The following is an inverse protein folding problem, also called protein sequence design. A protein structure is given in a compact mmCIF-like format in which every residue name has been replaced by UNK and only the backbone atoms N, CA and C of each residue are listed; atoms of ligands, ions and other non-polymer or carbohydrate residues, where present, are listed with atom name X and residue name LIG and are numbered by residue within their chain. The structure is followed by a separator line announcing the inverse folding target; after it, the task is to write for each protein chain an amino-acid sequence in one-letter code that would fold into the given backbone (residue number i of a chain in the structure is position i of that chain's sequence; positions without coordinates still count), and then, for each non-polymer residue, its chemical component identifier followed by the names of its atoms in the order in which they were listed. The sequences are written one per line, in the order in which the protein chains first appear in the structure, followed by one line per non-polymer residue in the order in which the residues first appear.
data_IF_539491628754
#
_entry.id   IF_539491628754
#
_cell.length_a   1.000
_cell.length_b   1.000
_cell.length_c   1.000
_cell.angle_alpha   90.00
_cell.angle_beta   90.00
_cell.angle_gamma   90.00
#
_symmetry.space_group_name_H-M   'P 1'
#
loop_
_entity.id
_entity.type
_entity.pdbx_description
1 polymer ?
#
# COMPACT_ATOMS: atom_id res chain seq x y z
N UNK A 1 -14.00 12.84 27.68
CA UNK A 1 -12.66 12.36 27.80
C UNK A 1 -12.39 11.33 26.57
N UNK A 2 -12.07 11.36 25.27
CA UNK A 2 -12.13 10.32 24.00
C UNK A 2 -11.12 10.83 23.14
N UNK A 3 -11.20 12.07 23.16
CA UNK A 3 -9.97 12.92 22.08
C UNK A 3 -8.66 12.60 22.33
N UNK A 4 -8.10 12.30 23.03
CA UNK A 4 -6.78 12.05 23.80
C UNK A 4 -6.30 10.92 23.21
N UNK A 5 -6.83 9.53 23.10
CA UNK A 5 -6.40 8.10 23.03
C UNK A 5 -6.60 8.26 21.31
N UNK A 6 -7.64 9.02 20.76
CA UNK A 6 -8.19 8.94 19.25
C UNK A 6 -6.79 9.45 18.06
N UNK A 7 -6.14 10.24 18.70
CA UNK A 7 -5.07 11.20 17.73
C UNK A 7 -3.46 10.39 18.23
N UNK A 8 -3.48 9.37 18.92
CA UNK A 8 -2.57 8.43 19.30
C UNK A 8 -2.22 7.55 18.22
N UNK A 9 -3.66 6.65 18.26
CA UNK A 9 -3.79 5.70 17.43
C UNK A 9 -3.71 6.07 15.89
N UNK A 10 -4.43 6.98 15.38
CA UNK A 10 -4.45 7.59 13.97
C UNK A 10 -2.82 8.46 13.63
N UNK A 11 -1.96 7.85 14.66
CA UNK A 11 -0.21 8.99 14.03
C UNK A 11 0.03 7.13 13.76
N UNK A 12 0.03 6.68 14.78
CA UNK A 12 0.37 4.95 14.94
C UNK A 12 0.42 4.51 13.49
N UNK A 13 -0.84 4.45 12.87
CA UNK A 13 -1.60 3.94 12.25
C UNK A 13 -0.81 5.01 10.98
N UNK A 14 -0.65 5.82 10.49
CA UNK A 14 -0.12 6.68 9.92
C UNK A 14 0.97 6.87 9.84
N UNK A 15 2.10 6.26 10.78
CA UNK A 15 3.95 5.75 10.91
C UNK A 15 3.58 4.67 10.12
N UNK A 16 3.10 3.29 10.23
CA UNK A 16 2.86 2.09 10.05
C UNK A 16 2.95 2.21 8.37
N UNK A 17 1.84 3.02 7.69
CA UNK A 17 1.99 3.35 5.93
C UNK A 17 2.97 3.86 5.59
N UNK A 18 3.59 5.00 6.32
CA UNK A 18 4.45 5.79 5.90
C UNK A 18 5.97 4.62 6.09
N UNK A 19 5.95 3.65 7.11
CA UNK A 19 6.56 2.53 7.21
C UNK A 19 6.69 1.48 5.68
N UNK A 20 6.10 0.98 5.86
CA UNK A 20 5.36 0.70 4.41
C UNK A 20 6.04 1.24 3.11
N UNK A 21 6.23 2.47 3.12
CA UNK A 21 6.59 3.46 1.93
C UNK A 21 7.91 2.75 1.85
N UNK A 22 8.26 3.07 2.90
CA UNK A 22 9.82 3.29 3.08
C UNK A 22 10.81 1.88 2.97
N UNK A 23 9.56 1.11 3.36
CA UNK A 23 10.27 -0.47 2.92
C UNK A 23 10.17 -0.67 1.79
N UNK A 24 9.15 -0.32 0.96
CA UNK A 24 8.86 -0.44 -0.31
C UNK A 24 9.91 0.56 -1.23
N UNK A 25 10.37 1.71 -0.65
CA UNK A 25 11.68 2.23 -1.47
C UNK A 25 12.87 1.47 -1.16
N UNK A 26 13.04 1.48 -0.41
CA UNK A 26 13.88 -0.40 -0.46
C UNK A 26 14.65 -1.21 -1.19
N UNK A 27 13.66 -1.90 -1.25
CA UNK A 27 13.02 -2.63 -2.15
C UNK A 27 13.20 -2.52 -3.44
N UNK A 28 12.76 -1.24 -3.73
CA UNK A 28 12.89 -0.59 -5.09
C UNK A 28 14.30 -0.69 -5.79
N UNK A 29 15.05 0.17 -4.93
CA UNK A 29 16.47 1.18 -4.88
C UNK A 29 17.43 -0.15 -4.96
N UNK A 30 17.30 -1.52 -4.01
CA UNK A 30 18.39 -2.41 -3.87
C UNK A 30 17.78 -3.94 -5.14
N UNK A 31 16.58 -3.13 -6.21
CA UNK A 31 16.44 -4.54 -7.14
C UNK A 31 15.54 -5.51 -6.62
N UNK A 32 14.83 -5.10 -5.59
CA UNK A 32 14.28 -6.43 -4.93
C UNK A 32 13.12 -6.63 -5.32
N UNK A 33 12.18 -5.43 -5.56
CA UNK A 33 11.13 -5.69 -6.52
C UNK A 33 11.14 -4.37 -7.72
N UNK A 34 10.59 -4.11 -8.57
CA UNK A 34 10.62 -3.68 -9.84
C UNK A 34 9.02 -3.34 -10.42
N UNK A 35 9.07 -2.55 -10.87
CA UNK A 35 7.26 -2.26 -12.03
C UNK A 35 7.42 -3.39 -12.55
N UNK A 36 6.52 -4.25 -12.24
CA UNK A 36 5.72 -5.31 -13.25
C UNK A 36 4.41 -4.72 -14.20
N UNK A 37 3.85 -3.33 -13.69
CA UNK A 37 2.37 -2.98 -14.75
C UNK A 37 2.02 -2.29 -14.16
N UNK A 38 1.01 -1.00 -14.98
CA UNK A 38 0.57 -0.39 -14.71
C UNK A 38 -1.15 -0.90 -14.60
N UNK A 39 -1.81 -1.09 -13.66
CA UNK A 39 -3.32 -0.38 -13.46
C UNK A 39 -4.14 0.87 -14.16
N UNK A 40 -5.10 0.54 -14.85
CA UNK A 40 -5.60 1.96 -14.99
C UNK A 40 -6.99 1.71 -14.14
N UNK A 41 -7.18 2.59 -13.39
CA UNK A 41 -8.33 3.22 -12.87
C UNK A 41 -9.65 3.73 -13.45
N UNK A 42 -11.12 3.29 -13.31
CA UNK A 42 -12.13 4.00 -14.24
C UNK A 42 -12.27 5.42 -13.74
N UNK A 43 -11.86 6.07 -13.08
CA UNK A 43 -12.05 7.29 -12.20
C UNK A 43 -10.83 8.27 -12.53
N UNK A 44 -10.09 7.71 -13.38
CA UNK A 44 -8.70 8.90 -14.60
C UNK A 44 -7.51 8.59 -13.91
N UNK A 45 -7.22 8.01 -12.53
CA UNK A 45 -6.00 8.01 -12.06
C UNK A 45 -5.35 6.69 -12.34
N UNK A 46 -4.26 6.38 -12.26
CA UNK A 46 -3.44 4.78 -12.10
C UNK A 46 -2.63 4.38 -11.11
N UNK A 47 -2.26 3.14 -10.86
CA UNK A 47 -1.30 2.32 -9.71
C UNK A 47 -0.22 1.66 -10.31
N UNK A 48 0.49 1.87 -10.10
CA UNK A 48 2.02 0.70 -9.95
C UNK A 48 1.92 -0.75 -9.99
N UNK A 49 2.10 -1.77 -10.19
CA UNK A 49 2.26 -2.81 -9.27
C UNK A 49 3.47 -3.50 -9.25
N UNK A 50 4.03 -3.22 -8.09
CA UNK A 50 5.80 -3.77 -7.71
C UNK A 50 5.84 -5.28 -7.68
N UNK A 51 6.68 -5.92 -8.34
CA UNK A 51 6.92 -7.37 -8.16
C UNK A 51 8.23 -7.41 -8.15
N UNK A 52 8.83 -8.92 -7.62
CA UNK A 52 10.09 -9.01 -7.58
C UNK A 52 10.51 -10.03 -7.19
N UNK A 53 11.77 -10.83 -6.41
CA UNK A 53 12.19 -11.87 -5.63
C UNK A 53 11.72 -12.35 -4.47
N UNK A 54 11.03 -11.36 -3.36
CA UNK A 54 10.31 -11.08 -2.41
C UNK A 54 9.15 -11.13 -2.67
N UNK A 55 8.39 -11.06 -3.66
CA UNK A 55 6.94 -11.38 -4.02
C UNK A 55 7.14 -12.09 -4.89
N UNK A 56 8.01 -13.49 -5.24
CA UNK A 56 7.83 -14.59 -5.65
C UNK A 56 7.92 -14.17 -7.47
N UNK A 57 8.28 -13.32 -7.87
CA UNK A 57 8.45 -13.29 -9.20
C UNK A 57 9.87 -12.73 -9.75
N UNK A 58 9.67 -13.16 -11.07
CA UNK A 58 11.15 -12.12 -11.39
C UNK A 58 11.22 -11.29 -11.88
N UNK A 59 12.14 -10.41 -11.86
CA UNK A 59 12.41 -8.98 -12.06
C UNK A 59 12.18 -8.81 -13.56
N UNK A 60 11.74 -7.28 -14.01
CA UNK A 60 11.44 -6.91 -15.14
C UNK A 60 12.73 -7.03 -15.77
N UNK A 61 13.30 -7.53 -16.39
CA UNK A 61 14.64 -7.39 -17.77
C UNK A 61 14.55 -6.95 -18.98
N UNK A 62 14.95 -6.03 -19.73
CA UNK A 62 15.17 -4.99 -20.92
C UNK A 62 15.96 -6.56 -21.81
N UNK A 63 14.64 -6.45 -23.18
CA UNK A 63 15.14 -7.20 -24.22
C UNK A 63 16.73 -6.93 -24.78
N UNK A 64 17.49 -7.98 -25.02
CA UNK A 64 18.87 -8.05 -25.09
C UNK A 64 19.59 -6.69 -26.61
N UNK A 65 18.29 -6.80 -27.40
CA UNK A 65 18.13 -6.31 -28.66
C UNK A 65 18.25 -5.07 -28.15
N UNK A 66 17.66 -4.44 -27.46
CA UNK A 66 17.66 -2.69 -26.76
C UNK A 66 18.68 -2.31 -25.82
N UNK A 67 19.91 -2.03 -25.85
CA UNK A 67 20.73 -2.11 -24.68
C UNK A 67 20.39 -0.79 -23.83
N UNK A 68 19.70 -0.35 -24.02
CA UNK A 68 19.10 0.83 -23.02
C UNK A 68 17.72 0.19 -21.97
N UNK A 69 17.11 -0.51 -22.53
CA UNK A 69 16.07 -0.83 -21.63
C UNK A 69 15.76 -1.15 -20.15
N UNK A 70 16.94 -1.60 -20.03
CA UNK A 70 17.60 -2.29 -18.53
C UNK A 70 17.74 -0.48 -17.85
N UNK A 71 18.28 0.28 -18.40
CA UNK A 71 18.63 1.57 -17.71
C UNK A 71 17.06 2.24 -17.48
N UNK A 72 16.34 2.37 -18.44
CA UNK A 72 14.66 2.79 -18.41
C UNK A 72 14.34 1.99 -17.59
N UNK A 73 14.28 0.88 -17.15
CA UNK A 73 13.53 0.26 -16.36
C UNK A 73 14.12 0.82 -14.57
N UNK A 74 15.47 0.64 -14.89
CA UNK A 74 15.87 1.37 -13.62
C UNK A 74 16.24 2.44 -13.35
N UNK A 75 15.58 3.32 -14.04
CA UNK A 75 15.19 5.09 -14.03
C UNK A 75 13.52 5.04 -13.32
N UNK A 76 12.93 4.09 -13.71
CA UNK A 76 11.06 4.13 -13.86
C UNK A 76 11.01 3.84 -12.28
N UNK A 77 12.16 3.08 -11.99
CA UNK A 77 11.87 1.62 -10.51
C UNK A 77 12.43 3.03 -9.38
N UNK A 78 13.60 3.97 -9.67
CA UNK A 78 14.65 5.05 -8.89
C UNK A 78 13.08 6.65 -9.18
N UNK A 79 12.63 6.61 -9.78
CA UNK A 79 11.23 7.46 -10.22
C UNK A 79 10.39 7.28 -9.11
N UNK A 80 9.54 6.17 -9.39
CA UNK A 80 8.83 5.69 -8.12
C UNK A 80 9.01 5.37 -6.28
N UNK A 81 10.31 5.21 -6.75
CA UNK A 81 11.01 5.26 -5.24
C UNK A 81 11.37 6.77 -4.65
N UNK A 82 12.08 7.63 -5.68
CA UNK A 82 11.28 9.11 -5.31
C UNK A 82 9.85 9.76 -5.22
N UNK A 83 9.00 9.46 -5.35
CA UNK A 83 7.67 9.60 -5.59
C UNK A 83 7.07 9.09 -4.46
N UNK A 84 7.62 7.79 -4.07
CA UNK A 84 7.11 7.11 -2.22
C UNK A 84 7.85 7.95 -1.18
N UNK A 85 9.16 8.35 -1.01
CA UNK A 85 10.29 9.49 -0.46
C UNK A 85 9.17 10.80 -0.58
N UNK A 86 9.01 11.45 -1.78
CA UNK A 86 8.24 12.49 -1.61
C UNK A 86 6.46 12.77 -1.08
N UNK A 87 6.42 11.01 -0.43
CA UNK A 87 4.96 11.04 -0.19
C UNK A 87 3.50 11.73 -1.63
N UNK A 88 4.04 11.39 -2.38
CA UNK A 88 3.44 11.63 -3.91
C UNK A 88 2.63 11.02 -4.36
N UNK A 89 2.95 9.47 -3.69
CA UNK A 89 2.34 7.89 -4.04
C UNK A 89 2.77 7.32 -2.25
N UNK A 90 1.61 6.26 -2.36
CA UNK A 90 2.05 6.04 -0.90
C UNK A 90 1.71 4.10 -1.73
N UNK A 91 1.86 2.98 -0.62
CA UNK A 91 1.49 1.42 -0.78
C UNK A 91 -0.10 1.62 -1.21
N UNK A 92 -0.95 1.40 -0.92
CA UNK A 92 -2.23 1.32 -1.31
C UNK A 92 -2.94 0.09 -1.23
N UNK A 93 -1.61 -0.89 -1.15
CA UNK A 93 -2.21 -2.46 -0.62
C UNK A 93 -1.20 -3.44 -1.42
N UNK A 94 -1.70 -4.83 -1.30
CA UNK A 94 -1.11 -5.79 -1.98
C UNK A 94 -2.02 -6.86 -2.61
N UNK A 95 -1.69 -7.33 -3.92
CA UNK A 95 -2.42 -8.22 -4.38
C UNK A 95 -1.58 -9.48 -4.69
N UNK A 96 -2.45 -10.35 -3.80
CA UNK A 96 -2.23 -12.19 -4.25
C UNK A 96 -2.89 -12.42 -5.38
N UNK A 97 -1.63 -13.33 -5.96
CA UNK A 97 -2.35 -13.98 -7.47
C UNK A 97 -2.07 -15.84 -7.04
N UNK A 98 -1.98 -16.46 -7.70
CA UNK A 98 -1.48 -17.83 -8.24
C UNK A 98 0.10 -18.21 -7.80
N UNK A 99 0.84 -18.37 -6.68
CA UNK A 99 2.23 -18.22 -6.96
C UNK A 99 3.02 -16.54 -6.54
N UNK A 100 2.19 -16.01 -6.80
CA UNK A 100 3.14 -14.71 -6.13
C UNK A 100 2.01 -13.35 -5.39
N UNK A 101 2.68 -12.42 -5.30
CA UNK A 101 1.82 -11.09 -4.33
C UNK A 101 2.24 -9.99 -5.49
N UNK A 102 1.71 -9.04 -5.08
CA UNK A 102 2.35 -7.35 -5.64
C UNK A 102 2.05 -6.49 -4.70
N UNK A 103 2.84 -5.33 -4.46
CA UNK A 103 3.30 -4.23 -3.88
C UNK A 103 1.95 -3.19 -5.02
N UNK A 104 1.24 -2.89 -4.55
CA UNK A 104 0.47 -1.68 -5.18
C UNK A 104 0.73 -0.18 -4.75
N UNK A 105 1.19 0.57 -4.92
CA UNK A 105 1.53 2.02 -5.18
C UNK A 105 0.48 3.29 -5.82
N UNK A 106 0.32 3.96 -5.56
CA UNK A 106 -0.92 5.35 -6.42
C UNK A 106 -0.58 6.10 -4.94
N UNK A 107 -1.11 7.68 -6.06
CA UNK A 107 -1.25 8.87 -5.18
C UNK A 107 -1.46 10.09 -5.95
N UNK A 108 -1.31 10.86 -5.31
CA UNK A 108 -1.87 12.44 -6.19
C UNK A 108 -0.99 12.34 -7.18
N UNK A 109 0.45 12.20 -7.62
CA UNK A 109 0.67 12.05 -8.88
C UNK A 109 0.34 11.31 -9.76
N UNK A 110 -0.55 10.67 -9.74
CA UNK A 110 -1.14 9.31 -10.78
C UNK A 110 -2.29 9.37 -10.73
N UNK A 111 -3.08 10.66 -10.04
CA UNK A 111 -4.60 11.47 -10.14
C UNK A 111 -5.67 10.48 -8.82
N UNK A 112 -5.03 9.35 -8.25
CA UNK A 112 -5.65 9.22 -7.34
C UNK A 112 -5.44 9.83 -5.98
N UNK A 113 -6.74 10.04 -5.28
CA UNK A 113 -6.43 10.57 -4.24
C UNK A 113 -5.44 9.92 -2.63
N UNK A 114 -4.98 11.19 -2.09
CA UNK A 114 -3.90 10.43 -1.03
C UNK A 114 -5.02 9.38 0.02
N UNK A 115 -4.06 7.99 0.49
CA UNK A 115 -4.86 7.24 1.30
C UNK A 115 -4.60 7.48 2.82
N UNK A 116 -5.24 8.20 3.55
CA UNK A 116 -5.11 8.69 4.58
C UNK A 116 -5.77 7.53 5.78
N UNK A 117 -4.70 7.06 7.06
CA UNK A 117 -5.23 6.44 7.72
C UNK A 117 -6.64 6.63 8.40
N UNK A 118 -7.33 5.53 8.73
CA UNK A 118 -8.82 5.59 9.44
C UNK A 118 -9.25 6.51 8.84
N UNK A 119 -10.15 6.47 7.72
CA UNK A 119 -11.40 7.37 7.22
C UNK A 119 -12.69 7.33 8.19
N UNK A 120 -13.34 8.18 8.12
CA UNK A 120 -14.47 8.26 8.62
C UNK A 120 -15.18 6.92 8.82
N UNK A 121 -15.73 6.85 7.32
CA UNK A 121 -16.02 5.83 7.10
C UNK A 121 -15.95 3.79 7.10
N UNK A 122 -14.27 4.07 7.24
CA UNK A 122 -13.82 2.67 7.97
C UNK A 122 -13.67 2.78 9.53
N UNK A 123 -14.08 3.58 10.51
CA UNK A 123 -14.94 4.11 11.65
C UNK A 123 -16.17 3.30 11.77
N UNK A 124 -17.40 3.55 11.43
CA UNK A 124 -18.43 3.00 10.98
C UNK A 124 -18.67 1.62 10.82
N UNK A 125 -17.98 1.42 9.44
CA UNK A 125 -17.70 0.00 9.23
C UNK A 125 -17.58 -0.56 10.24
N UNK A 126 -16.06 -0.63 10.87
CA UNK A 126 -16.19 -1.69 12.26
C UNK A 126 -16.69 -1.17 13.30
N UNK A 127 -17.50 -0.45 13.17
CA UNK A 127 -18.36 -0.50 14.53
C UNK A 127 -19.37 -1.24 14.54
N UNK A 128 -20.20 -1.23 13.14
CA UNK A 128 -21.21 -1.89 12.13
C UNK A 128 -20.78 -3.55 12.36
N UNK A 129 -19.59 -3.69 11.62
CA UNK A 129 -18.92 -5.37 11.04
C UNK A 129 -18.82 -5.32 12.98
N UNK A 130 -18.30 -4.67 13.97
CA UNK A 130 -18.33 -5.53 15.45
C UNK A 130 -19.22 -5.80 16.16
N UNK A 131 -20.82 -5.35 16.28
CA UNK A 131 -21.83 -5.53 16.47
C UNK A 131 -22.65 -6.06 15.76
N UNK A 132 -22.13 -6.44 14.26
CA UNK A 132 -23.34 -7.49 13.72
C UNK A 132 -22.32 -9.47 14.51
N UNK A 133 -21.13 -8.91 14.28
CA UNK A 133 -20.43 -10.52 14.43
C UNK A 133 -20.68 -10.47 15.97
N UNK A 134 -20.53 -9.48 17.18
CA UNK A 134 -21.08 -9.94 18.38
C UNK A 134 -22.70 -10.36 18.61
N UNK A 135 -23.18 -10.00 18.01
CA UNK A 135 -24.57 -10.09 18.02
C UNK A 135 -24.56 -11.61 17.30
N UNK A 136 -24.46 -11.89 16.21
CA UNK A 136 -24.47 -13.47 15.79
C UNK A 136 -23.47 -14.19 16.43
N UNK A 137 -22.83 -14.01 17.37
CA UNK A 137 -21.85 -15.08 17.63
C UNK A 137 -21.51 -15.01 19.14
N UNK A 138 -23.24 -15.12 19.87
CA UNK A 138 -23.44 -14.47 21.17
C UNK A 138 -22.00 -14.45 22.50
N UNK A 139 -21.21 -13.96 22.24
CA UNK A 139 -20.11 -13.61 23.45
C UNK A 139 -20.50 -12.39 23.63
N UNK A 140 -21.06 -12.82 25.09
CA UNK A 140 -21.26 -12.10 26.54
C UNK A 140 -20.07 -11.10 26.30
N UNK A 141 -20.93 -9.93 26.52
CA UNK A 141 -19.75 -8.40 26.61
C UNK A 141 -19.24 -9.05 28.51
N UNK A 142 -18.61 -9.78 28.78
CA UNK A 142 -17.90 -9.53 30.12
C UNK A 142 -16.49 -8.47 29.91
N UNK A 143 -17.52 -6.94 30.44
CA UNK A 143 -16.56 -6.06 30.92
C UNK A 143 -16.38 -6.37 32.21
N UNK A 144 -14.91 -6.43 32.67
CA UNK A 144 -14.74 -5.97 33.76
C UNK A 144 -14.41 -4.54 34.41
N UNK A 145 -15.54 -4.78 35.53
CA UNK A 145 -15.91 -3.59 36.20
C UNK A 145 -14.00 -3.14 36.92
N UNK A 146 -13.53 -2.40 36.50
CA UNK A 146 -12.42 -1.96 37.35
C UNK A 146 -12.30 -0.21 37.03
#
# INVERSE_FOLDING_TARGET
MAKWGKNRFEKSVQAIHRTLDLITVVLLLTGQITIGGVFITTEGGFSLSLRGAITGSARSIGIETVPQANLVLDAADAIAALLLILDQINVIGTFITNGSFTIVVSGPAFGEEKRVAYSPDARKFFSEFKDHVFEKCRVQKHFPRR
#
